data_IF_302530043787
#
_entry.id   IF_302530043787
#
_cell.length_a   1.000
_cell.length_b   1.000
_cell.length_c   1.000
_cell.angle_alpha   90.00
_cell.angle_beta   90.00
_cell.angle_gamma   90.00
#
_symmetry.space_group_name_H-M   'P 1'
#
loop_
_entity.id
_entity.type
_entity.pdbx_description
1 polymer ?
#
# COMPACT_ATOMS: atom_id res chain seq x y z
N UNK A 1 6.36 -3.85 -17.26
CA UNK A 1 6.71 -4.28 -16.01
C UNK A 1 8.57 -4.08 -15.66
N UNK A 2 9.18 -3.93 -14.51
CA UNK A 2 10.38 -3.99 -14.66
C UNK A 2 10.99 -4.09 -12.87
N UNK A 3 12.13 -4.39 -12.60
CA UNK A 3 12.73 -4.75 -11.61
C UNK A 3 13.16 -3.43 -10.98
N UNK A 4 13.95 -3.46 -10.03
CA UNK A 4 14.57 -2.09 -9.38
C UNK A 4 15.81 -1.50 -10.37
N UNK A 5 16.77 -2.89 -11.01
CA UNK A 5 17.62 -2.66 -12.03
C UNK A 5 16.91 -2.23 -13.49
N UNK A 6 15.96 -1.93 -13.42
CA UNK A 6 15.33 -1.31 -14.67
C UNK A 6 15.37 -2.15 -16.10
N UNK A 7 15.35 -3.69 -15.57
CA UNK A 7 15.30 -4.91 -16.56
C UNK A 7 13.47 -5.20 -16.57
N UNK A 8 13.20 -5.56 -17.96
CA UNK A 8 11.81 -6.02 -18.02
C UNK A 8 11.91 -7.74 -17.20
N UNK A 9 10.52 -7.31 -16.80
CA UNK A 9 10.38 -8.71 -16.39
C UNK A 9 9.39 -10.07 -16.85
N UNK A 10 9.45 -10.91 -16.65
CA UNK A 10 8.77 -11.71 -17.72
C UNK A 10 7.05 -11.27 -17.43
N UNK A 11 6.23 -11.60 -18.25
CA UNK A 11 4.94 -11.75 -17.78
C UNK A 11 4.37 -12.64 -16.52
N UNK A 12 3.26 -12.12 -15.80
CA UNK A 12 2.88 -12.72 -14.30
C UNK A 12 3.92 -12.60 -13.61
N UNK A 13 5.21 -11.64 -13.37
CA UNK A 13 5.98 -10.87 -12.55
C UNK A 13 4.98 -10.26 -12.31
N UNK A 14 5.73 -9.86 -10.45
CA UNK A 14 5.27 -8.72 -9.66
C UNK A 14 6.55 -7.69 -9.93
N UNK A 15 6.36 -6.32 -10.80
CA UNK A 15 7.14 -5.51 -10.60
C UNK A 15 6.46 -3.48 -10.52
N UNK A 16 7.39 -2.95 -10.58
CA UNK A 16 7.49 -1.40 -10.84
C UNK A 16 6.60 -1.39 -12.09
N UNK A 17 5.34 -0.69 -12.19
CA UNK A 17 4.75 -0.32 -13.99
C UNK A 17 5.70 1.01 -13.98
N UNK A 18 6.46 1.09 -15.72
CA UNK A 18 7.10 1.59 -15.75
C UNK A 18 6.90 2.38 -17.38
N UNK A 19 6.99 3.48 -17.94
CA UNK A 19 6.74 3.92 -19.33
C UNK A 19 7.57 4.08 -19.71
N UNK A 20 8.23 3.31 -20.82
CA UNK A 20 9.55 3.48 -21.93
C UNK A 20 9.25 4.89 -22.88
N UNK A 21 10.34 5.96 -22.09
CA UNK A 21 10.94 6.90 -23.00
C UNK A 21 11.68 7.00 -24.65
N UNK A 22 11.31 7.64 -25.68
CA UNK A 22 10.18 8.80 -25.09
C UNK A 22 8.83 8.32 -25.48
N UNK A 23 7.68 9.02 -24.82
CA UNK A 23 6.22 8.58 -25.28
C UNK A 23 5.52 10.17 -25.11
N UNK A 24 4.94 10.06 -26.32
CA UNK A 24 4.41 11.86 -26.30
C UNK A 24 3.24 12.23 -24.76
N UNK A 25 2.99 11.66 -24.34
CA UNK A 25 1.89 11.35 -22.93
C UNK A 25 2.61 11.46 -21.60
N UNK A 26 4.03 10.98 -21.88
CA UNK A 26 4.97 11.30 -20.72
C UNK A 26 5.20 12.86 -20.28
N UNK A 27 5.34 12.72 -18.96
CA UNK A 27 5.43 14.52 -18.18
C UNK A 27 6.55 14.38 -18.38
N UNK A 28 6.92 15.76 -18.59
CA UNK A 28 8.32 16.91 -18.98
C UNK A 28 9.23 16.62 -17.87
N UNK A 29 8.74 17.27 -16.65
CA UNK A 29 9.92 17.74 -15.39
C UNK A 29 8.64 18.21 -14.29
N UNK A 30 9.40 17.73 -13.02
CA UNK A 30 8.71 18.71 -11.74
C UNK A 30 9.18 20.18 -11.55
N UNK A 31 8.53 21.20 -11.51
CA UNK A 31 8.84 22.66 -11.66
C UNK A 31 9.95 22.84 -10.86
N UNK A 32 11.10 23.73 -11.29
CA UNK A 32 12.14 23.63 -9.87
C UNK A 32 12.16 22.56 -9.41
N UNK A 33 12.29 21.35 -9.70
CA UNK A 33 13.04 20.06 -9.08
C UNK A 33 13.43 19.34 -9.51
N UNK A 34 14.86 19.49 -10.63
CA UNK A 34 15.89 18.37 -11.36
C UNK A 34 16.31 17.00 -10.49
N UNK A 35 16.00 17.31 -9.55
CA UNK A 35 16.61 15.41 -8.51
C UNK A 35 15.39 15.06 -8.20
N UNK A 36 14.02 15.39 -8.41
CA UNK A 36 12.75 14.63 -8.42
C UNK A 36 12.45 13.83 -9.53
N UNK A 37 12.66 14.89 -10.27
CA UNK A 37 12.33 14.57 -11.83
C UNK A 37 13.72 13.46 -12.23
N UNK A 38 14.55 13.72 -11.93
CA UNK A 38 15.76 12.88 -12.45
C UNK A 38 15.45 11.12 -11.45
N UNK A 39 15.10 11.64 -10.90
CA UNK A 39 14.57 10.19 -9.90
C UNK A 39 13.66 9.03 -10.25
N UNK A 40 12.63 9.91 -11.25
CA UNK A 40 11.99 9.13 -11.54
C UNK A 40 12.11 8.59 -13.45
N UNK A 41 13.23 8.73 -13.23
CA UNK A 41 13.55 7.85 -14.24
C UNK A 41 15.25 6.53 -13.93
N UNK A 42 14.83 5.09 -14.86
CA UNK A 42 15.58 4.06 -14.28
C UNK A 42 16.48 3.62 -15.42
N UNK A 43 16.93 4.60 -16.31
CA UNK A 43 17.38 4.61 -17.42
C UNK A 43 16.70 4.65 -18.62
N UNK A 44 16.18 3.95 -19.27
CA UNK A 44 15.08 4.24 -20.57
C UNK A 44 13.25 4.65 -19.91
N UNK A 45 13.40 4.02 -18.38
CA UNK A 45 12.29 4.15 -17.80
C UNK A 45 11.56 4.53 -17.19
N UNK A 46 10.71 5.38 -17.47
CA UNK A 46 9.76 6.24 -16.10
C UNK A 46 8.85 5.65 -15.09
N UNK A 47 9.53 5.55 -14.12
CA UNK A 47 8.49 5.11 -12.90
C UNK A 47 7.73 5.70 -12.26
N UNK A 48 6.53 4.98 -12.63
CA UNK A 48 5.23 5.66 -11.89
C UNK A 48 5.00 5.85 -10.47
N UNK A 49 6.02 4.71 -9.62
CA UNK A 49 5.94 4.34 -8.42
C UNK A 49 5.11 3.56 -7.93
N UNK A 50 4.14 2.99 -9.03
CA UNK A 50 3.04 1.88 -8.35
C UNK A 50 3.60 0.64 -8.89
N UNK A 51 2.90 -0.29 -8.13
CA UNK A 51 3.19 -1.56 -8.29
C UNK A 51 1.86 -2.80 -9.17
N UNK A 52 2.74 -3.38 -9.81
CA UNK A 52 1.66 -4.27 -10.99
C UNK A 52 2.32 -5.54 -11.49
N UNK A 53 1.77 -6.27 -11.78
CA UNK A 53 1.22 -7.92 -12.52
C UNK A 53 0.78 -7.56 -14.58
N UNK A 54 1.56 -7.42 -15.06
CA UNK A 54 0.83 -7.68 -16.55
C UNK A 54 0.64 -9.19 -16.82
N UNK A 55 -0.16 -9.25 -17.16
CA UNK A 55 -0.82 -10.64 -17.72
C UNK A 55 -0.49 -10.77 -19.20
N UNK A 56 -0.33 -12.43 -19.90
CA UNK A 56 -0.12 -12.70 -21.46
C UNK A 56 -1.24 -11.77 -22.11
N UNK A 57 -1.81 -11.32 -22.10
CA UNK A 57 -3.03 -10.64 -22.52
C UNK A 57 -2.92 -9.09 -22.92
N UNK A 58 -1.81 -8.59 -22.10
CA UNK A 58 -1.30 -7.69 -21.50
C UNK A 58 -2.12 -6.12 -20.39
N UNK A 59 -2.83 -7.20 -19.90
CA UNK A 59 -3.79 -6.09 -18.88
C UNK A 59 -2.56 -6.21 -17.92
N UNK A 60 -2.51 -5.18 -17.04
CA UNK A 60 -1.65 -4.78 -15.64
C UNK A 60 -2.65 -4.52 -14.67
N UNK A 61 -2.58 -5.41 -13.68
CA UNK A 61 -3.46 -5.79 -12.55
C UNK A 61 -2.26 -4.87 -11.76
N UNK A 62 -3.33 -3.72 -10.49
CA UNK A 62 -2.30 -2.86 -9.90
C UNK A 62 -2.35 -3.66 -8.77
N UNK A 63 -1.13 -3.73 -7.82
CA UNK A 63 -0.93 -3.92 -6.61
C UNK A 63 -0.98 -2.93 -5.26
N UNK A 64 -0.25 -2.18 -5.64
CA UNK A 64 -0.08 -0.88 -4.73
C UNK A 64 1.02 0.14 -5.14
N UNK A 65 1.17 1.12 -4.23
CA UNK A 65 2.25 2.41 -4.56
C UNK A 65 3.79 1.29 -3.67
N UNK A 66 4.27 1.52 -4.29
CA UNK A 66 6.10 0.93 -4.00
C UNK A 66 6.29 1.47 -2.86
N UNK A 67 5.67 2.50 -2.57
CA UNK A 67 6.30 3.14 -0.84
C UNK A 67 5.17 3.15 0.10
N UNK A 68 3.63 2.11 -0.48
CA UNK A 68 2.74 1.80 0.85
C UNK A 68 2.94 0.29 1.02
N UNK A 69 3.80 -0.62 -0.05
CA UNK A 69 3.99 -1.99 0.01
C UNK A 69 4.36 -2.42 1.26
N UNK A 70 3.96 -3.00 1.98
CA UNK A 70 4.76 -3.35 3.23
C UNK A 70 5.30 -4.88 3.18
N UNK A 71 6.46 -4.94 3.47
CA UNK A 71 6.98 -6.16 3.33
C UNK A 71 7.21 -7.26 4.46
N UNK A 72 6.68 -7.87 5.10
CA UNK A 72 6.57 -8.41 6.19
C UNK A 72 6.45 -10.12 6.16
N UNK A 73 7.26 -10.95 6.97
CA UNK A 73 7.52 -11.77 6.71
C UNK A 73 8.20 -12.70 5.62
N UNK A 74 8.91 -11.83 4.50
CA UNK A 74 9.63 -12.36 3.04
C UNK A 74 7.88 -12.01 1.87
N UNK A 75 6.81 -11.39 2.49
CA UNK A 75 5.88 -11.48 1.83
C UNK A 75 5.52 -9.46 1.48
N UNK A 76 5.48 -9.26 0.05
CA UNK A 76 5.11 -8.25 -0.30
C UNK A 76 3.83 -7.93 -0.17
N UNK A 77 3.01 -6.89 0.47
CA UNK A 77 1.32 -6.68 1.49
C UNK A 77 1.08 -5.57 0.76
N UNK A 78 0.42 -5.72 -0.53
CA UNK A 78 -0.27 -3.98 -1.13
C UNK A 78 -1.52 -3.84 0.15
N UNK A 79 -1.41 -2.57 0.80
CA UNK A 79 -2.55 -2.51 1.50
C UNK A 79 -3.99 -2.60 0.94
N UNK A 80 -4.07 -2.29 0.00
CA UNK A 80 -5.76 -2.56 -0.70
C UNK A 80 -6.75 -3.63 -0.27
N UNK A 81 -6.28 -4.71 -0.41
CA UNK A 81 -6.73 -5.96 -0.16
C UNK A 81 -7.21 -6.23 0.89
N UNK A 82 -6.08 -5.73 2.15
CA UNK A 82 -6.81 -6.08 3.73
C UNK A 82 -7.75 -4.49 3.82
N UNK A 83 -7.39 -3.31 3.45
CA UNK A 83 -8.28 -2.39 3.40
C UNK A 83 -9.67 -3.05 2.89
N UNK A 84 -9.96 -3.22 1.80
CA UNK A 84 -11.07 -3.72 1.24
C UNK A 84 -11.34 -5.02 2.04
N UNK A 85 -11.03 -5.68 2.21
CA UNK A 85 -11.52 -6.39 3.63
C UNK A 85 -11.85 -5.85 4.84
N UNK A 86 -10.89 -5.31 4.82
CA UNK A 86 -11.90 -3.99 6.60
C UNK A 86 -12.88 -3.38 6.65
N UNK A 87 -13.53 -2.76 5.44
CA UNK A 87 -14.34 -1.85 5.09
C UNK A 87 -15.25 -2.85 5.29
N UNK A 88 -16.01 -4.17 5.01
CA UNK A 88 -16.90 -4.91 4.87
C UNK A 88 -16.79 -5.50 6.52
N UNK A 89 -16.40 -5.53 7.31
CA UNK A 89 -16.66 -5.57 8.61
C UNK A 89 -17.70 -4.49 9.26
N UNK A 90 -18.84 -4.84 9.93
CA UNK A 90 -19.84 -3.71 10.36
C UNK A 90 -19.83 -2.52 11.08
N UNK A 91 -18.36 -2.74 12.45
CA UNK A 91 -18.04 -1.89 13.13
C UNK A 91 -17.21 -0.86 12.54
N UNK A 92 -16.88 -0.92 11.01
CA UNK A 92 -15.38 -0.19 10.48
C UNK A 92 -16.23 0.78 9.52
N UNK A 93 -16.06 2.04 9.74
CA UNK A 93 -16.04 3.13 9.21
C UNK A 93 -14.96 3.39 8.05
N UNK A 94 -14.15 3.87 8.13
CA UNK A 94 -12.76 3.75 7.09
C UNK A 94 -11.33 3.04 7.78
N UNK A 95 -10.67 2.11 6.95
CA UNK A 95 -9.68 1.78 7.26
C UNK A 95 -8.58 2.22 6.15
N UNK A 96 -6.98 2.24 7.03
CA UNK A 96 -5.80 2.40 6.49
C UNK A 96 -4.79 1.28 7.06
N UNK A 97 -4.03 0.47 6.26
CA UNK A 97 -3.51 -0.73 6.65
C UNK A 97 -2.03 -0.33 6.41
N UNK A 98 -0.97 0.06 6.99
CA UNK A 98 0.64 0.11 7.10
C UNK A 98 1.30 -0.64 7.72
N UNK A 99 2.96 -0.44 7.20
CA UNK A 99 3.89 -1.48 7.65
C UNK A 99 4.47 -0.65 8.89
N UNK A 100 4.78 -1.25 9.81
CA UNK A 100 5.37 -0.43 11.22
C UNK A 100 6.86 -1.57 11.60
N UNK A 101 7.78 -1.30 11.79
CA UNK A 101 8.93 -1.74 11.92
C UNK A 101 8.04 -2.97 12.97
N UNK A 102 9.25 -4.39 12.63
CA UNK A 102 9.24 -5.79 13.47
C UNK A 102 10.51 -5.98 13.36
N UNK A 103 10.69 -6.44 14.43
CA UNK A 103 11.95 -6.85 14.40
C UNK A 103 12.17 -9.10 14.00
N UNK A 104 10.91 -9.66 13.78
CA UNK A 104 11.30 -10.63 13.59
C UNK A 104 10.15 -11.24 11.56
N UNK A 105 9.83 -9.81 11.54
CA UNK A 105 8.90 -9.79 10.53
C UNK A 105 9.48 -8.81 9.79
N UNK A 106 10.44 -7.90 10.17
CA UNK A 106 10.77 -6.19 9.01
C UNK A 106 9.95 -5.46 9.42
N UNK A 107 8.41 -5.33 8.83
CA UNK A 107 7.57 -4.79 9.28
C UNK A 107 6.65 -5.55 9.51
N UNK A 108 5.22 -5.68 10.99
CA UNK A 108 4.09 -5.93 11.06
C UNK A 108 2.47 -5.24 10.38
N UNK A 109 2.32 -6.00 10.11
CA UNK A 109 0.97 -5.69 9.13
C UNK A 109 -0.09 -4.97 10.39
N UNK A 110 -0.27 -3.26 10.33
CA UNK A 110 -0.98 -2.43 11.41
C UNK A 110 -2.13 -1.98 10.38
N UNK A 111 -3.73 -2.56 11.08
CA UNK A 111 -4.51 -1.78 10.58
C UNK A 111 -5.43 -0.76 11.51
N UNK A 112 -5.48 0.56 10.60
CA UNK A 112 -5.79 1.71 11.71
C UNK A 112 -6.88 2.06 11.10
N UNK A 113 -7.77 1.89 12.13
CA UNK A 113 -9.72 2.28 11.93
C UNK A 113 -10.11 2.99 12.91
N UNK A 114 -11.26 3.80 11.53
CA UNK A 114 -12.14 4.67 12.46
C UNK A 114 -13.40 3.76 12.80
N UNK A 115 -13.65 3.69 13.85
CA UNK A 115 -14.98 2.95 13.65
C UNK A 115 -16.02 3.53 13.41
N UNK A 116 -17.54 3.19 13.36
CA UNK A 116 -18.62 3.42 12.62
C UNK A 116 -19.29 4.91 14.00
N UNK A 117 -20.01 5.50 13.54
CA UNK A 117 -20.76 6.14 15.09
C UNK A 117 -21.35 5.28 15.99
N UNK A 118 -21.09 5.31 17.26
CA UNK A 118 -21.71 4.60 18.26
C UNK A 118 -20.75 3.35 18.27
N UNK A 119 -20.03 2.85 17.91
CA UNK A 119 -19.21 1.72 18.21
C UNK A 119 -17.55 2.09 18.94
N UNK A 120 -17.58 1.78 20.13
CA UNK A 120 -16.49 2.26 21.07
C UNK A 120 -15.32 1.63 21.09
N UNK A 121 -14.43 1.84 20.84
CA UNK A 121 -12.94 1.12 20.56
C UNK A 121 -13.24 -0.01 21.68
N UNK A 122 -12.40 -1.06 21.72
CA UNK A 122 -12.28 -1.97 22.60
C UNK A 122 -10.83 -2.93 22.23
N UNK A 123 -10.50 -3.88 22.89
CA UNK A 123 -9.42 -4.55 22.57
C UNK A 123 -10.42 -6.04 21.89
N UNK A 124 -11.47 -6.25 22.66
CA UNK A 124 -12.53 -7.08 21.63
C UNK A 124 -12.49 -7.21 20.74
N UNK A 125 -13.05 -5.88 19.91
CA UNK A 125 -13.27 -5.14 19.13
C UNK A 125 -12.20 -5.20 18.04
N UNK A 126 -11.43 -4.95 18.67
CA UNK A 126 -9.66 -5.11 17.74
C UNK A 126 -9.45 -6.42 17.36
N UNK A 127 -10.03 -7.69 17.81
CA UNK A 127 -9.49 -8.92 17.94
C UNK A 127 -10.86 -9.63 17.01
N UNK A 128 -11.91 -9.06 16.93
CA UNK A 128 -13.40 -9.26 16.16
C UNK A 128 -12.86 -8.44 14.79
N UNK A 129 -12.03 -7.82 14.20
CA UNK A 129 -11.74 -6.81 13.50
C UNK A 129 -10.62 -7.51 12.79
N UNK A 130 -9.70 -7.99 13.64
CA UNK A 130 -8.24 -8.86 13.20
C UNK A 130 -8.96 -10.17 12.53
N UNK A 131 -9.98 -11.03 13.30
CA UNK A 131 -10.40 -12.32 13.55
C UNK A 131 -11.28 -12.47 11.93
N UNK A 132 -11.79 -11.28 11.41
CA UNK A 132 -12.36 -11.45 10.30
C UNK A 132 -12.02 -11.02 9.17
N UNK A 133 -10.75 -10.75 9.30
CA UNK A 133 -9.45 -10.53 8.07
C UNK A 133 -8.91 -11.74 7.95
N UNK A 134 -8.70 -12.41 9.06
CA UNK A 134 -7.44 -13.99 9.17
C UNK A 134 -8.69 -15.03 8.52
N UNK A 135 -10.01 -14.86 8.91
CA UNK A 135 -11.14 -15.74 7.80
C UNK A 135 -11.28 -15.94 6.70
N UNK A 136 -10.91 -14.75 6.19
CA UNK A 136 -11.50 -14.21 5.08
C UNK A 136 -9.63 -14.20 3.82
N UNK A 137 -8.91 -13.73 4.49
CA UNK A 137 -7.68 -13.75 3.44
C UNK A 137 -6.46 -14.62 4.02
N UNK A 138 -6.00 -14.43 2.99
CA UNK A 138 -4.54 -14.96 3.60
C UNK A 138 -3.68 -15.06 4.62
N UNK A 139 -3.50 -16.41 5.14
CA UNK A 139 -2.68 -15.46 6.97
C UNK A 139 -1.32 -14.20 6.82
N UNK A 140 -0.55 -14.32 6.12
CA UNK A 140 0.17 -13.51 5.63
C UNK A 140 -0.45 -12.07 5.81
N UNK A 141 -1.24 -11.47 5.05
CA UNK A 141 -2.55 -10.40 5.21
C UNK A 141 -2.79 -10.03 6.40
N UNK A 142 -2.98 -10.95 7.78
CA UNK A 142 -3.53 -10.98 8.71
C UNK A 142 -3.11 -9.64 9.70
N UNK A 143 -3.42 -8.65 9.58
CA UNK A 143 -3.00 -7.69 10.46
C UNK A 143 -2.69 -7.89 12.17
N UNK A 144 -1.14 -7.73 12.64
CA UNK A 144 -0.83 -8.22 13.52
C UNK A 144 -1.36 -6.88 15.14
N UNK A 145 -1.79 -6.03 14.52
CA UNK A 145 -2.37 -4.87 15.36
C UNK A 145 -3.82 -3.60 14.80
N UNK A 146 -4.26 -3.65 15.27
CA UNK A 146 -5.30 -2.90 15.24
C UNK A 146 -5.20 -1.66 16.05
N UNK A 147 -5.32 -0.22 15.64
CA UNK A 147 -5.19 0.76 16.21
C UNK A 147 -6.92 1.32 16.05
N UNK A 148 -7.24 2.55 16.65
CA UNK A 148 -8.40 3.15 16.30
C UNK A 148 -8.14 4.77 16.16
N UNK A 149 -9.05 5.40 15.55
CA UNK A 149 -8.59 6.77 15.26
C UNK A 149 -9.78 7.48 15.25
N UNK A 150 -9.99 8.60 15.06
CA UNK A 150 -11.43 9.46 15.12
C UNK A 150 -11.22 9.74 13.69
N UNK A 151 -10.13 9.98 12.88
CA UNK A 151 -10.05 9.99 11.76
C UNK A 151 -8.53 9.90 10.79
N UNK A 152 -8.30 9.38 9.43
CA UNK A 152 -7.36 9.26 9.08
C UNK A 152 -6.68 10.44 8.06
N UNK A 153 -5.69 10.96 8.00
CA UNK A 153 -5.22 12.00 7.76
C UNK A 153 -4.91 11.46 6.07
N UNK A 154 -5.59 12.71 5.19
CA UNK A 154 -5.82 12.43 3.92
C UNK A 154 -5.08 14.26 2.94
N UNK A 155 -5.24 14.08 2.09
CA UNK A 155 -4.48 15.13 1.15
C UNK A 155 -6.26 15.85 0.94
N UNK A 156 -5.63 16.75 0.40
CA UNK A 156 -6.94 17.51 -0.24
C UNK A 156 -7.82 17.10 -1.16
N UNK A 157 -7.04 16.07 -2.10
CA UNK A 157 -8.27 15.18 -2.69
C UNK A 157 -8.44 13.53 -2.29
N UNK A 158 -8.47 13.37 -1.00
CA UNK A 158 -9.22 12.35 -0.30
C UNK A 158 -8.06 11.44 -0.33
N UNK A 159 -7.32 11.52 -0.72
CA UNK A 159 -5.98 10.18 -0.46
C UNK A 159 -5.88 10.10 0.86
N UNK A 160 -5.37 9.06 1.03
CA UNK A 160 -4.71 8.25 2.23
C UNK A 160 -3.43 8.87 2.71
N UNK A 161 -2.62 9.46 3.52
CA UNK A 161 -1.27 9.89 3.86
C UNK A 161 -0.85 8.65 4.89
N UNK A 162 -0.76 7.59 4.47
CA UNK A 162 0.02 6.84 5.07
C UNK A 162 1.47 6.85 5.68
N UNK A 163 1.98 7.45 4.74
CA UNK A 163 3.32 8.21 5.42
C UNK A 163 3.17 8.94 6.86
N UNK A 164 2.17 9.89 7.01
CA UNK A 164 1.68 10.10 8.28
C UNK A 164 1.05 9.65 9.39
N UNK A 165 0.70 8.23 8.80
CA UNK A 165 0.36 7.64 10.00
C UNK A 165 1.56 6.49 10.16
N UNK A 166 2.26 6.53 9.41
CA UNK A 166 3.42 5.59 10.23
C UNK A 166 4.56 6.49 10.89
N UNK A 167 4.64 7.84 10.65
CA UNK A 167 5.08 8.71 12.09
C UNK A 167 4.05 8.80 12.79
N UNK A 168 2.92 8.55 13.03
CA UNK A 168 1.89 8.94 14.31
C UNK A 168 2.15 7.58 15.14
N UNK A 169 3.27 6.64 14.79
CA UNK A 169 2.89 5.02 15.04
C UNK A 169 4.10 4.39 15.13
N UNK A 170 4.83 4.59 14.52
CA UNK A 170 6.60 4.48 15.00
C UNK A 170 7.55 4.80 16.39
N UNK A 171 6.65 5.61 17.42
CA UNK A 171 7.14 5.90 17.87
C UNK A 171 7.32 5.02 19.06
#
# INVERSE_FOLDING_TARGET
IIDDHGTRLPLGAEGEIAVRAPDPVMFLRYWNKPDDTARKFRGEWLVTGDRGVMDPEGYVTFVGRDDDVITSAGYRIGPGEVEDCLLRHPAVAAAAVIGLPDLLRTERVTAVIVPKPGVAPSPALARDIGDHVRTRLAAHLYPRQVEFTDALPQTATGKIMRRALRARYTQ
#
